data_IF_639112991138
#
_entry.id   IF_639112991138
#
_cell.length_a   1.000
_cell.length_b   1.000
_cell.length_c   1.000
_cell.angle_alpha   90.00
_cell.angle_beta   90.00
_cell.angle_gamma   90.00
#
_symmetry.space_group_name_H-M   'P 1'
#
loop_
_entity.id
_entity.type
_entity.pdbx_description
1 polymer ?
#
# COMPACT_ATOMS: atom_id res chain seq x y z
N UNK A 1 16.45 -1.03 -4.31
CA UNK A 1 15.74 -1.80 -5.13
C UNK A 1 15.64 -3.70 -4.33
N UNK A 2 17.03 -3.63 -4.81
CA UNK A 2 17.06 -5.30 -4.55
C UNK A 2 16.78 -5.77 -2.99
N UNK A 3 16.97 -4.70 -1.98
CA UNK A 3 16.82 -5.30 -0.90
C UNK A 3 14.61 -5.01 -0.54
N UNK A 4 14.20 -4.20 -1.59
CA UNK A 4 13.02 -4.20 -1.55
C UNK A 4 11.96 -5.52 -2.46
N UNK A 5 13.08 -5.60 -3.52
CA UNK A 5 12.59 -6.83 -4.46
C UNK A 5 12.32 -8.19 -3.35
N UNK A 6 13.72 -8.59 -2.35
CA UNK A 6 14.05 -9.20 -1.78
C UNK A 6 12.61 -10.09 -1.05
N UNK A 7 12.42 -8.75 -0.25
CA UNK A 7 11.14 -8.59 1.15
C UNK A 7 9.79 -9.19 0.11
N UNK A 8 9.57 -8.66 -1.24
CA UNK A 8 7.59 -8.56 -1.47
C UNK A 8 8.46 -10.47 -2.42
N UNK A 9 9.32 -10.68 -2.76
CA UNK A 9 9.45 -12.25 -3.46
C UNK A 9 9.96 -13.14 -2.32
N UNK A 10 9.95 -13.25 -1.15
CA UNK A 10 10.73 -14.11 -0.37
C UNK A 10 9.37 -15.10 0.24
N UNK A 11 9.77 -16.33 0.31
CA UNK A 11 8.54 -17.23 0.28
C UNK A 11 8.17 -17.32 1.70
N UNK A 12 7.45 -17.74 2.07
CA UNK A 12 6.24 -17.98 3.44
C UNK A 12 7.15 -18.96 4.09
N UNK A 13 7.77 -18.80 5.32
CA UNK A 13 8.49 -18.79 6.56
C UNK A 13 9.93 -17.79 6.60
N UNK A 14 10.01 -17.24 5.99
CA UNK A 14 11.05 -16.04 5.97
C UNK A 14 11.00 -15.06 7.04
N UNK A 15 11.58 -14.39 7.76
CA UNK A 15 10.75 -13.69 9.53
C UNK A 15 10.74 -12.47 8.43
N UNK A 16 9.87 -11.61 8.95
CA UNK A 16 9.70 -10.19 8.44
C UNK A 16 9.29 -10.04 6.58
N UNK A 17 9.72 -11.27 5.78
CA UNK A 17 8.52 -11.41 4.63
C UNK A 17 7.48 -11.11 4.09
N UNK A 18 7.39 -10.10 3.27
CA UNK A 18 5.71 -10.07 2.89
C UNK A 18 4.92 -11.05 2.71
N UNK A 19 5.29 -12.23 1.91
CA UNK A 19 4.75 -13.16 1.91
C UNK A 19 4.27 -14.16 3.37
N UNK A 20 5.41 -14.22 3.93
CA UNK A 20 4.77 -14.64 5.50
C UNK A 20 4.11 -13.78 6.66
N UNK A 21 4.06 -12.35 6.28
CA UNK A 21 2.94 -11.92 6.78
C UNK A 21 1.83 -12.12 6.39
N UNK A 22 1.40 -11.91 4.67
CA UNK A 22 0.02 -12.31 4.27
C UNK A 22 -0.31 -13.41 5.02
N UNK A 23 0.12 -14.80 4.56
CA UNK A 23 0.27 -15.94 4.99
C UNK A 23 -0.02 -16.16 6.87
N UNK A 24 0.18 -15.17 7.55
CA UNK A 24 -0.45 -15.40 8.91
C UNK A 24 -1.68 -15.02 9.01
N UNK A 25 -1.93 -13.79 8.29
CA UNK A 25 -3.51 -13.42 8.20
C UNK A 25 -4.24 -13.87 7.61
N UNK A 26 -4.12 -14.65 6.38
CA UNK A 26 -4.75 -15.44 5.45
C UNK A 26 -4.60 -16.77 5.35
N UNK A 27 -3.68 -17.88 5.97
CA UNK A 27 -3.50 -18.68 5.87
C UNK A 27 -3.03 -19.64 4.56
N UNK A 28 -3.47 -20.42 4.14
CA UNK A 28 -3.07 -21.20 2.39
C UNK A 28 -4.27 -19.93 1.55
N UNK A 29 -5.15 -19.30 1.68
CA UNK A 29 -5.89 -18.32 0.91
C UNK A 29 -4.61 -17.38 0.38
N UNK A 30 -3.59 -16.70 0.77
CA UNK A 30 -2.40 -15.97 0.69
C UNK A 30 -1.89 -16.98 -0.35
N UNK A 31 -1.52 -16.48 -1.74
CA UNK A 31 -0.23 -17.08 -2.70
C UNK A 31 0.43 -16.19 -2.94
N UNK A 32 1.72 -16.77 -3.03
CA UNK A 32 2.51 -15.53 -4.09
C UNK A 32 2.20 -13.99 -5.12
N UNK A 33 2.24 -13.56 -4.70
CA UNK A 33 1.95 -12.39 -5.82
C UNK A 33 2.57 -12.20 -6.89
N UNK A 34 2.02 -11.66 -7.80
CA UNK A 34 2.42 -11.49 -9.18
C UNK A 34 2.77 -10.02 -9.26
N UNK A 35 3.87 -9.55 -9.19
CA UNK A 35 4.14 -8.07 -9.14
C UNK A 35 4.64 -7.74 -11.26
N UNK A 36 4.32 -6.84 -11.72
CA UNK A 36 4.41 -6.71 -12.97
C UNK A 36 5.05 -4.87 -13.25
N UNK A 37 6.45 -4.67 -13.42
CA UNK A 37 7.11 -3.56 -13.28
C UNK A 37 6.78 -2.91 -14.77
N UNK A 38 6.51 -1.88 -14.61
CA UNK A 38 6.62 -0.98 -16.25
C UNK A 38 7.50 0.11 -16.17
N UNK A 39 7.61 1.14 -17.23
CA UNK A 39 8.20 1.98 -17.04
C UNK A 39 7.04 3.48 -17.55
N UNK A 40 7.31 4.74 -17.04
CA UNK A 40 6.29 6.11 -17.13
C UNK A 40 5.96 6.18 -18.95
N UNK A 41 5.10 6.00 -19.49
CA UNK A 41 4.84 6.14 -21.45
C UNK A 41 4.59 5.06 -21.38
N UNK A 42 4.29 3.61 -20.66
CA UNK A 42 4.30 2.22 -21.44
C UNK A 42 2.60 1.99 -20.49
N UNK A 43 2.15 0.96 -20.78
CA UNK A 43 0.99 0.13 -20.11
C UNK A 43 1.48 -1.02 -19.52
N UNK A 44 1.01 -1.10 -18.23
CA UNK A 44 1.32 -2.53 -17.27
C UNK A 44 0.97 -3.59 -18.50
N UNK A 45 2.00 -4.77 -17.84
CA UNK A 45 1.47 -5.75 -19.13
C UNK A 45 0.53 -6.83 -18.04
N UNK A 46 -0.71 -6.61 -17.52
CA UNK A 46 -1.49 -6.88 -16.83
C UNK A 46 -3.02 -6.26 -17.48
N UNK A 47 -4.28 -7.05 -16.67
CA UNK A 47 -5.43 -6.86 -17.07
C UNK A 47 -6.29 -5.61 -16.85
N UNK A 48 -5.68 -4.63 -16.12
CA UNK A 48 -6.15 -3.44 -16.39
C UNK A 48 -5.66 -2.51 -16.85
N UNK A 49 -4.21 -2.78 -16.95
CA UNK A 49 -3.27 -2.15 -18.43
C UNK A 49 -3.95 -2.12 -19.94
N UNK A 50 -4.23 -3.56 -20.27
CA UNK A 50 -5.18 -3.72 -21.36
C UNK A 50 -6.43 -3.64 -21.53
N UNK A 51 -7.09 -2.86 -20.47
CA UNK A 51 -8.39 -2.61 -19.92
C UNK A 51 -8.67 -1.04 -20.58
N UNK A 52 -7.64 -0.36 -19.80
CA UNK A 52 -7.58 1.08 -19.87
C UNK A 52 -6.75 1.27 -20.76
N UNK A 53 -5.67 0.86 -21.61
CA UNK A 53 -4.45 0.99 -22.92
C UNK A 53 -4.37 2.43 -23.06
N UNK A 54 -4.42 3.30 -21.88
CA UNK A 54 -3.37 4.75 -22.15
C UNK A 54 -2.48 4.58 -20.99
N UNK A 55 -1.34 4.86 -21.59
CA UNK A 55 0.07 4.91 -20.54
C UNK A 55 -0.34 6.38 -19.07
N UNK A 56 -0.89 7.26 -20.15
CA UNK A 56 -0.71 8.37 -19.13
C UNK A 56 -1.98 8.12 -17.88
N UNK A 57 -2.57 6.91 -17.98
CA UNK A 57 -3.27 6.39 -16.51
C UNK A 57 -2.66 5.72 -15.69
N UNK A 58 -1.32 5.77 -16.31
CA UNK A 58 0.33 4.40 -14.94
C UNK A 58 0.97 5.65 -15.10
N UNK A 59 1.24 6.21 -15.65
CA UNK A 59 2.99 7.68 -14.52
C UNK A 59 2.24 7.60 -13.88
N UNK A 60 3.67 7.85 -12.62
CA UNK A 60 3.66 7.69 -11.34
C UNK A 60 2.95 7.19 -10.68
N UNK A 61 2.92 6.37 -10.69
CA UNK A 61 2.01 5.03 -10.37
C UNK A 61 2.31 3.81 -9.84
N UNK A 62 1.63 3.15 -8.77
CA UNK A 62 1.48 1.72 -8.94
C UNK A 62 0.04 1.84 -8.59
N UNK A 63 -0.27 0.33 -8.42
CA UNK A 63 -1.68 -0.15 -8.26
C UNK A 63 -1.67 -1.89 -7.73
N UNK A 64 -3.01 -2.32 -7.21
CA UNK A 64 -3.25 -3.87 -7.08
C UNK A 64 -4.26 -3.87 -8.38
N UNK A 65 -4.04 -4.39 -9.52
CA UNK A 65 -5.07 -4.98 -10.46
C UNK A 65 -6.18 -6.40 -9.93
N UNK A 66 -6.98 -6.10 -9.97
CA UNK A 66 -8.18 -6.81 -9.49
C UNK A 66 -8.48 -7.67 -10.33
N UNK A 67 -7.96 -7.70 -11.58
CA UNK A 67 -9.09 -8.53 -12.60
C UNK A 67 -7.80 -9.55 -13.11
N UNK A 68 -7.07 -9.68 -12.55
CA UNK A 68 -5.76 -10.87 -13.01
C UNK A 68 -4.81 -10.45 -11.62
N UNK A 69 -5.17 -10.17 -10.58
CA UNK A 69 -4.50 -10.06 -9.41
C UNK A 69 -3.23 -10.18 -9.17
N UNK A 70 -2.39 -8.90 -10.07
CA UNK A 70 -1.34 -8.45 -10.08
C UNK A 70 -1.15 -7.24 -9.22
N UNK A 71 -0.20 -6.52 -9.08
CA UNK A 71 0.21 -5.31 -8.45
C UNK A 71 1.16 -4.66 -8.87
N UNK A 72 0.85 -4.36 -10.24
CA UNK A 72 1.48 -3.08 -10.97
C UNK A 72 2.32 -2.03 -10.80
N UNK A 73 3.31 -1.62 -10.97
CA UNK A 73 4.11 -0.55 -10.58
C UNK A 73 4.58 0.22 -11.87
N UNK A 74 5.08 1.91 -11.76
CA UNK A 74 5.78 2.16 -12.54
C UNK A 74 7.54 2.52 -11.69
N UNK A 75 8.80 1.76 -12.25
CA UNK A 75 9.74 1.83 -11.73
C UNK A 75 9.99 3.21 -11.30
N UNK A 76 10.23 4.49 -12.49
CA UNK A 76 10.45 5.52 -12.29
C UNK A 76 10.00 6.37 -11.63
N UNK A 77 8.66 5.81 -10.84
CA UNK A 77 8.04 6.59 -9.85
C UNK A 77 8.74 6.09 -8.83
N UNK A 78 8.65 4.87 -8.35
CA UNK A 78 9.52 4.23 -6.94
C UNK A 78 10.88 4.44 -7.14
N UNK A 79 11.84 4.85 -8.37
CA UNK A 79 12.95 5.21 -7.94
C UNK A 79 13.03 6.82 -7.69
N UNK A 80 12.29 7.95 -8.24
CA UNK A 80 11.63 8.89 -7.60
C UNK A 80 11.74 9.44 -6.03
N UNK A 81 10.63 8.16 -5.70
CA UNK A 81 10.34 8.12 -4.13
C UNK A 81 11.65 7.59 -3.46
N UNK A 82 12.46 6.61 -3.79
CA UNK A 82 13.77 6.47 -3.33
C UNK A 82 14.47 7.58 -3.47
N UNK A 83 14.57 8.52 -4.38
CA UNK A 83 15.75 9.46 -3.98
C UNK A 83 15.55 10.59 -3.02
N UNK A 84 14.04 10.91 -2.97
CA UNK A 84 13.64 11.77 -2.12
C UNK A 84 13.45 11.42 -0.28
N UNK A 85 13.07 10.26 -0.28
CA UNK A 85 12.61 9.51 0.63
C UNK A 85 13.58 8.27 1.56
N UNK A 86 14.03 8.08 0.20
CA UNK A 86 15.12 6.92 0.79
C UNK A 86 15.00 5.16 0.29
N UNK A 87 15.05 4.22 0.64
CA UNK A 87 15.77 3.30 -0.22
C UNK A 87 14.28 2.23 0.14
N UNK A 88 13.72 2.96 1.49
CA UNK A 88 12.40 2.02 2.07
C UNK A 88 10.90 2.42 1.93
N UNK A 89 11.23 3.96 0.82
CA UNK A 89 9.48 4.46 0.24
C UNK A 89 9.19 3.18 -0.65
N UNK A 90 9.76 2.55 -1.54
CA UNK A 90 9.20 1.93 -2.77
C UNK A 90 8.53 0.50 -2.23
N UNK A 91 9.29 0.05 -0.91
CA UNK A 91 8.81 -1.15 -0.11
C UNK A 91 7.42 -0.47 0.23
N UNK A 92 6.97 0.35 1.13
CA UNK A 92 6.00 0.97 1.98
C UNK A 92 4.40 0.84 0.78
N UNK A 93 5.04 1.73 -0.49
CA UNK A 93 4.01 1.75 -1.24
C UNK A 93 3.51 0.59 -2.01
N UNK A 94 4.58 -0.48 -2.20
CA UNK A 94 4.40 -2.07 -2.54
C UNK A 94 3.27 -2.40 -1.52
N UNK A 95 3.60 -2.53 -0.58
CA UNK A 95 3.09 -2.53 1.04
C UNK A 95 1.56 -2.40 1.24
N UNK A 96 1.13 -1.10 0.30
CA UNK A 96 0.11 -0.74 0.52
C UNK A 96 -0.86 -1.70 -0.74
N UNK A 97 0.01 -1.69 -2.11
CA UNK A 97 -0.63 -2.44 -3.03
C UNK A 97 -0.92 -3.98 -2.63
N UNK A 98 -0.18 -4.41 -1.83
CA UNK A 98 -0.49 -6.07 -1.18
C UNK A 98 -1.36 -5.82 -0.17
N UNK A 99 -2.05 -4.77 0.45
CA UNK A 99 -2.92 -4.43 1.56
C UNK A 99 -4.72 -4.96 0.39
N UNK A 100 -4.30 -4.08 -0.61
CA UNK A 100 -5.90 -3.93 -1.27
C UNK A 100 -6.01 -5.79 -2.00
N UNK A 101 -4.57 -6.02 -2.09
CA UNK A 101 -4.67 -7.66 -2.69
C UNK A 101 -5.46 -8.69 -1.39
N UNK A 102 -4.66 -8.26 0.03
CA UNK A 102 -5.17 -9.10 1.32
C UNK A 102 -6.46 -8.94 1.44
N UNK A 103 -6.93 -7.32 1.49
CA UNK A 103 -8.06 -6.86 2.05
C UNK A 103 -9.37 -7.88 0.86
N UNK A 104 -9.23 -7.95 -0.24
CA UNK A 104 -9.95 -8.73 -1.41
C UNK A 104 -9.97 -9.66 -1.13
N UNK A 105 -8.99 -10.97 -0.87
CA UNK A 105 -9.02 -12.47 -0.26
C UNK A 105 -9.51 -12.12 0.85
N UNK A 106 -9.17 -11.33 1.95
CA UNK A 106 -9.77 -11.91 3.37
C UNK A 106 -11.42 -10.98 3.67
N UNK A 107 -12.31 -10.88 2.48
CA UNK A 107 -13.20 -10.45 2.37
C UNK A 107 -13.67 -8.97 3.54
N UNK A 108 -12.26 -8.17 3.32
CA UNK A 108 -12.53 -7.02 4.35
C UNK A 108 -12.13 -5.91 3.69
N UNK A 109 -12.88 -5.60 2.24
CA UNK A 109 -13.02 -4.15 1.36
C UNK A 109 -13.13 -3.32 2.38
N UNK A 110 -13.05 -1.92 2.01
CA UNK A 110 -13.34 -0.99 2.87
C UNK A 110 -14.91 -0.50 2.88
N UNK A 111 -15.63 0.04 3.46
CA UNK A 111 -16.95 0.24 3.18
C UNK A 111 -16.72 2.08 2.24
N UNK A 112 -16.22 2.38 2.01
CA UNK A 112 -15.78 3.89 0.85
C UNK A 112 -14.35 3.85 0.58
N UNK A 113 -14.25 4.65 -0.29
CA UNK A 113 -12.72 4.56 -1.49
C UNK A 113 -11.80 5.02 -0.12
N UNK A 114 -11.85 5.72 0.47
CA UNK A 114 -11.47 6.61 1.80
C UNK A 114 -10.59 5.66 2.56
N UNK A 115 -11.72 4.73 3.28
CA UNK A 115 -11.74 3.98 4.36
C UNK A 115 -10.52 2.55 3.54
N UNK A 116 -11.02 2.34 2.41
CA UNK A 116 -9.82 1.13 1.91
C UNK A 116 -9.04 1.51 1.66
N UNK A 117 -8.32 3.06 1.59
CA UNK A 117 -7.09 3.25 1.27
C UNK A 117 -6.84 3.28 2.71
N UNK A 118 -6.87 3.88 3.58
CA UNK A 118 -6.38 4.36 4.93
C UNK A 118 -6.31 3.06 5.74
N UNK A 119 -6.98 2.06 5.11
CA UNK A 119 -6.90 0.09 5.50
C UNK A 119 -5.46 0.05 4.95
N UNK A 120 -5.55 0.00 3.85
CA UNK A 120 -4.28 0.01 3.33
C UNK A 120 -2.80 0.66 3.54
N UNK A 121 -2.98 1.65 3.94
CA UNK A 121 -1.75 2.45 4.68
C UNK A 121 -1.58 1.85 5.95
N UNK A 122 -2.61 1.69 6.91
CA UNK A 122 -2.80 0.74 8.06
C UNK A 122 -1.88 -0.57 7.76
N UNK A 123 -2.34 -1.41 6.95
CA UNK A 123 -1.65 -2.62 6.67
C UNK A 123 0.12 -2.84 6.09
N UNK A 124 0.14 -1.45 5.42
CA UNK A 124 1.60 -1.44 5.32
C UNK A 124 2.01 -1.05 6.65
N UNK A 125 1.76 -0.23 7.22
CA UNK A 125 2.70 -0.37 8.70
C UNK A 125 2.63 -1.12 9.84
N UNK A 126 1.65 -2.58 9.52
CA UNK A 126 1.72 -3.81 10.02
C UNK A 126 2.86 -4.55 9.35
N UNK A 127 2.99 -4.29 7.95
CA UNK A 127 3.86 -5.35 7.21
C UNK A 127 5.03 -4.82 7.49
N UNK A 128 5.52 -3.34 7.64
CA UNK A 128 6.41 -2.23 8.50
C UNK A 128 7.15 -2.95 9.98
N UNK A 129 5.90 -2.87 10.42
CA UNK A 129 6.11 -3.60 11.82
C UNK A 129 6.84 -4.94 12.13
N UNK A 130 6.58 -5.57 11.44
CA UNK A 130 6.91 -7.59 11.10
C UNK A 130 8.22 -7.36 10.40
N UNK A 131 8.56 -6.42 9.33
CA UNK A 131 9.91 -6.21 8.92
C UNK A 131 10.90 -5.86 9.98
N UNK A 132 10.57 -4.67 10.44
CA UNK A 132 11.48 -4.09 12.03
C UNK A 132 11.36 -5.24 12.76
N UNK A 133 10.67 -5.62 13.30
CA UNK A 133 10.91 -6.88 14.35
C UNK A 133 11.65 -8.37 13.59
N UNK A 134 12.10 -8.36 12.84
CA UNK A 134 12.75 -9.23 11.89
C UNK A 134 13.81 -8.49 12.19
N UNK A 135 14.60 -7.40 12.11
CA UNK A 135 16.02 -6.69 11.60
C UNK A 135 15.52 -6.66 10.28
N UNK A 136 15.13 -6.48 9.14
CA UNK A 136 14.84 -6.25 7.92
C UNK A 136 15.01 -4.81 7.66
N UNK A 137 14.47 -3.72 8.10
CA UNK A 137 14.07 -2.53 8.27
C UNK A 137 14.83 -1.72 9.35
N UNK A 138 15.35 -0.76 9.55
CA UNK A 138 16.00 -0.14 10.62
C UNK A 138 14.81 0.88 11.05
N UNK A 139 14.51 1.14 12.78
CA UNK A 139 13.36 1.61 13.31
C UNK A 139 12.96 2.94 12.74
N UNK A 140 13.69 3.97 12.03
CA UNK A 140 14.28 5.16 11.60
C UNK A 140 13.29 5.30 10.21
N UNK A 141 14.08 3.98 9.49
CA UNK A 141 13.50 4.11 8.39
C UNK A 141 11.68 3.16 7.96
N UNK A 142 11.46 2.44 9.14
CA UNK A 142 9.68 2.26 9.21
C UNK A 142 8.93 3.34 9.49
N UNK A 143 9.49 4.14 10.47
CA UNK A 143 8.67 5.65 11.01
C UNK A 143 8.41 6.60 9.80
N UNK A 144 9.52 6.39 8.81
CA UNK A 144 9.78 7.24 7.45
C UNK A 144 8.66 6.86 6.57
N UNK A 145 7.47 6.31 6.62
CA UNK A 145 6.25 5.50 5.93
C UNK A 145 5.50 6.09 6.37
N UNK A 146 5.09 6.65 7.94
CA UNK A 146 4.28 7.77 8.04
C UNK A 146 4.75 9.34 7.31
N UNK A 147 5.70 9.66 6.53
CA UNK A 147 6.37 10.77 6.54
C UNK A 147 5.90 10.71 4.58
N UNK A 148 6.10 9.25 4.03
CA UNK A 148 5.61 8.92 2.60
C UNK A 148 4.21 9.32 2.15
N UNK A 149 3.42 8.56 3.41
CA UNK A 149 1.91 8.63 3.22
C UNK A 149 1.33 10.34 3.52
N UNK A 150 2.21 10.83 4.36
CA UNK A 150 1.88 11.81 4.53
C UNK A 150 2.01 13.07 3.34
N UNK A 151 3.09 12.58 2.88
CA UNK A 151 3.42 13.59 1.38
C UNK A 151 2.83 12.46 -0.20
N UNK A 152 2.04 11.70 0.21
CA UNK A 152 0.88 11.16 -0.58
C UNK A 152 -0.89 11.47 -0.35
N UNK A 153 -0.67 12.44 0.59
CA UNK A 153 -2.13 12.41 0.96
C UNK A 153 -2.76 13.25 -0.07
N UNK A 154 -4.29 13.43 -0.41
CA UNK A 154 -4.67 14.07 -1.69
C UNK A 154 -4.83 15.70 -0.64
N UNK A 155 -4.49 16.45 -1.34
CA UNK A 155 -4.15 18.41 -1.46
C UNK A 155 -5.53 18.74 -2.32
N UNK A 156 -5.76 18.17 -3.22
CA UNK A 156 -6.72 18.73 -4.12
C UNK A 156 -7.76 19.45 -3.72
N UNK A 157 -7.86 20.67 -3.95
CA UNK A 157 -8.18 21.51 -3.75
C UNK A 157 -8.10 22.44 -2.25
N UNK A 158 -6.68 21.96 -2.07
CA UNK A 158 -6.49 22.69 -0.91
C UNK A 158 -6.42 22.30 0.36
N UNK A 159 -5.58 22.33 1.31
CA UNK A 159 -5.69 21.65 2.73
C UNK A 159 -6.69 21.64 3.58
N UNK A 160 -7.93 22.49 3.18
CA UNK A 160 -9.29 22.48 3.73
C UNK A 160 -10.27 22.32 2.83
N UNK A 161 -10.32 21.65 1.29
CA UNK A 161 -10.95 21.05 0.88
C UNK A 161 -10.98 19.70 1.38
N UNK A 162 -12.18 19.12 1.39
CA UNK A 162 -12.08 17.65 1.91
C UNK A 162 -12.93 17.18 0.26
N UNK A 163 -12.61 16.36 -0.48
CA UNK A 163 -13.45 15.46 -1.28
C UNK A 163 -14.43 14.34 -0.35
N UNK A 164 -15.24 14.23 -0.98
CA UNK A 164 -16.28 12.96 -0.16
C UNK A 164 -15.17 12.09 -0.09
N UNK A 165 -15.98 10.80 1.33
CA UNK A 165 -14.86 9.85 1.37
C UNK A 165 -15.39 8.67 0.59
N UNK A 166 -16.61 8.65 -0.18
CA UNK A 166 -16.67 8.08 -1.43
C UNK A 166 -16.42 8.32 -2.89
N UNK A 167 -15.35 9.57 -3.06
CA UNK A 167 -14.90 9.97 -4.19
C UNK A 167 -14.25 8.78 -4.81
N UNK A 168 -14.15 8.75 -6.01
CA UNK A 168 -13.50 7.20 -6.86
C UNK A 168 -11.74 7.50 -6.56
N UNK A 169 -11.30 8.85 -6.38
CA UNK A 169 -9.91 9.28 -6.79
C UNK A 169 -9.87 9.63 -4.82
N UNK A 170 -10.20 9.34 -3.53
CA UNK A 170 -10.39 9.62 -2.82
C UNK A 170 -9.24 8.71 -2.14
N UNK A 171 -7.92 8.88 -1.61
CA UNK A 171 -7.04 8.53 -1.15
C UNK A 171 -7.09 8.58 0.51
N UNK A 172 -7.36 9.89 1.21
CA UNK A 172 -7.15 10.67 1.93
C UNK A 172 -6.45 11.85 2.21
N UNK A 173 -6.96 12.49 3.70
CA UNK A 173 -6.10 13.49 3.64
C UNK A 173 -4.63 13.35 4.37
N UNK A 174 -3.35 13.97 3.85
CA UNK A 174 -2.37 13.71 4.53
C UNK A 174 -2.19 13.65 5.89
N UNK A 175 -2.88 13.76 6.74
CA UNK A 175 -2.87 13.46 8.45
C UNK A 175 -3.69 11.93 8.44
N UNK A 176 -4.70 11.44 8.03
CA UNK A 176 -5.11 10.71 8.24
C UNK A 176 -4.85 9.18 7.78
N UNK A 177 -3.88 9.71 6.28
CA UNK A 177 -2.67 8.54 6.17
C UNK A 177 -1.55 8.11 6.86
N UNK A 178 -0.61 9.54 7.29
CA UNK A 178 -0.02 9.33 8.06
C UNK A 178 -0.17 8.19 9.51
N UNK A 179 -1.42 8.95 10.16
CA UNK A 179 -2.02 8.29 10.90
C UNK A 179 -2.24 6.58 10.97
N UNK A 180 -2.69 6.86 10.17
CA UNK A 180 -3.54 5.08 9.52
C UNK A 180 -1.88 4.14 9.31
N UNK A 181 -0.66 4.30 8.40
CA UNK A 181 0.45 3.56 8.82
C UNK A 181 0.96 3.99 10.19
N UNK A 182 1.04 5.34 10.98
CA UNK A 182 1.20 4.74 12.43
C UNK A 182 0.59 4.17 13.58
N UNK A 183 -0.55 4.09 13.06
CA UNK A 183 -1.81 3.01 13.99
C UNK A 183 -1.14 1.74 13.15
N UNK A 184 -0.69 1.18 12.30
CA UNK A 184 -0.74 0.14 11.90
C UNK A 184 0.83 -0.40 12.26
N UNK A 185 1.80 0.00 12.31
CA UNK A 185 2.91 -0.11 12.85
C UNK A 185 3.06 0.09 14.18
N UNK A 186 2.16 0.49 15.05
CA UNK A 186 2.08 0.47 16.98
C UNK A 186 0.59 -0.37 17.22
N UNK A 187 -0.28 -0.66 16.57
CA UNK A 187 -0.86 -2.08 16.69
C UNK A 187 -1.36 -3.17 15.85
N UNK A 188 -2.32 -4.05 16.17
CA UNK A 188 -2.34 -5.03 15.41
C UNK A 188 -3.78 -5.06 14.09
N UNK A 189 -3.33 -5.86 13.33
CA UNK A 189 -4.34 -6.21 12.10
C UNK A 189 -5.97 -5.85 12.26
N UNK A 190 -6.77 -6.06 13.96
CA UNK A 190 -7.79 -5.25 13.65
C UNK A 190 -8.30 -3.87 13.94
N UNK A 191 -7.16 -3.43 14.69
CA UNK A 191 -7.25 -1.56 14.09
C UNK A 191 -7.36 -1.46 12.35
N UNK A 192 -6.39 -2.28 11.46
CA UNK A 192 -6.41 -1.80 10.16
C UNK A 192 -8.08 -2.08 9.67
N UNK A 193 -8.78 -3.27 10.00
CA UNK A 193 -10.01 -3.67 9.86
C UNK A 193 -10.97 -2.58 10.29
N UNK A 194 -10.61 -2.11 11.68
CA UNK A 194 -11.74 -1.35 11.72
C UNK A 194 -11.71 0.03 11.28
N UNK A 195 -10.55 0.64 10.54
CA UNK A 195 -10.57 1.81 9.75
C UNK A 195 -11.51 1.25 8.61
N UNK A 196 -10.99 0.31 7.82
CA UNK A 196 -11.90 0.13 6.72
C UNK A 196 -13.23 -0.20 6.89
N UNK A 197 -14.06 -0.17 8.09
CA UNK A 197 -15.17 -0.31 8.14
C UNK A 197 -15.91 1.38 8.75
N UNK A 198 -15.11 2.08 8.72
CA UNK A 198 -15.30 3.86 8.45
C UNK A 198 -16.11 4.30 7.53
N UNK A 199 -17.49 4.58 7.74
CA UNK A 199 -18.38 5.05 6.52
C UNK A 199 -17.53 6.60 6.09
N UNK A 200 -16.83 7.25 7.01
CA UNK A 200 -16.39 8.57 6.55
C UNK A 200 -14.91 8.39 6.22
N UNK A 201 -14.21 7.64 6.20
CA UNK A 201 -12.53 7.47 6.26
C UNK A 201 -12.06 7.44 7.23
N UNK A 202 -12.72 8.32 8.50
CA UNK A 202 -12.14 8.49 9.71
C UNK A 202 -10.78 7.45 10.03
N UNK A 203 -10.17 7.58 10.83
CA UNK A 203 -8.75 7.19 11.43
C UNK A 203 -8.89 7.27 12.80
N UNK A 204 -9.86 8.08 13.40
CA UNK A 204 -10.02 8.19 15.00
C UNK A 204 -11.06 7.29 15.62
N UNK A 205 -10.94 6.30 16.19
CA UNK A 205 -11.50 5.36 16.75
C UNK A 205 -12.13 5.55 18.10
#
# INVERSE_FOLDING_TARGET
>A
MQDVERLINEPVGCPGALNTFWHGELGDAWTAPRFVPYHDGEVPDDACGRQVNDPRQFADNALYCTLDDTVAYSVDFLDELAQVGGPTYPLFVLMHELSHRGDRIGGNLGVVTRAEENQADCFAGRQASAAHDAGRIAVRDALQGALLFYSLGDTRGGWFAQEPASAPDAHGSPRQRAQAFALGYLRDSSTCHTIGRSETGDVSF
#
